data_IF_788502039316
#
_entry.id   IF_788502039316
#
_cell.length_a   1.000
_cell.length_b   1.000
_cell.length_c   1.000
_cell.angle_alpha   90.00
_cell.angle_beta   90.00
_cell.angle_gamma   90.00
#
_symmetry.space_group_name_H-M   'P 1'
#
loop_
_entity.id
_entity.type
_entity.pdbx_description
1 polymer ?
#
# COMPACT_ATOMS: atom_id res chain seq x y z
N UNK A 1 9.73 -1.97 18.10
CA UNK A 1 8.88 -1.88 17.08
C UNK A 1 9.52 -3.00 15.94
N UNK A 2 8.48 -3.82 15.94
CA UNK A 2 8.67 -4.99 14.86
C UNK A 2 9.40 -4.54 13.55
N UNK A 3 10.95 -4.93 13.12
CA UNK A 3 11.46 -4.59 11.78
C UNK A 3 10.43 -5.21 10.84
N UNK A 4 9.73 -4.44 10.01
CA UNK A 4 9.32 -4.57 9.14
C UNK A 4 9.80 -4.65 8.05
N UNK A 5 10.25 -5.79 7.24
CA UNK A 5 10.64 -6.35 6.09
C UNK A 5 9.74 -6.11 4.52
N UNK A 6 10.68 -5.74 3.41
CA UNK A 6 9.71 -5.65 2.18
C UNK A 6 9.28 -7.14 1.59
N UNK A 7 9.82 -8.35 2.51
CA UNK A 7 9.33 -9.69 2.15
C UNK A 7 7.68 -9.77 3.08
N UNK A 8 7.70 -9.09 3.86
CA UNK A 8 6.45 -9.12 4.78
C UNK A 8 5.75 -8.24 4.38
N UNK A 9 5.69 -7.45 4.01
CA UNK A 9 4.76 -6.11 3.29
C UNK A 9 4.41 -6.65 1.80
N UNK A 10 5.45 -7.24 1.17
CA UNK A 10 4.98 -8.13 0.18
C UNK A 10 4.00 -9.64 -0.10
N UNK A 11 4.33 -10.04 0.87
CA UNK A 11 3.23 -11.08 1.80
C UNK A 11 1.62 -10.62 1.69
N UNK A 12 1.58 -9.84 2.69
CA UNK A 12 0.66 -8.75 2.84
C UNK A 12 0.06 -8.60 1.79
N UNK A 13 0.54 -7.74 0.74
CA UNK A 13 -0.30 -7.53 -0.36
C UNK A 13 -0.68 -8.68 -1.49
N UNK A 14 0.15 -9.49 -1.27
CA UNK A 14 -0.26 -10.68 -2.35
C UNK A 14 -1.50 -11.51 -1.87
N UNK A 15 -1.59 -11.41 -0.31
CA UNK A 15 -2.53 -12.11 0.69
C UNK A 15 -3.69 -11.32 0.47
N UNK A 16 -4.13 -10.11 0.09
CA UNK A 16 -4.93 -9.14 -0.27
C UNK A 16 -5.55 -9.18 -1.57
N UNK A 17 -4.64 -9.51 -2.32
CA UNK A 17 -5.04 -10.11 -3.73
C UNK A 17 -4.83 -9.18 -4.88
N UNK A 18 -3.32 -7.89 -4.29
CA UNK A 18 -2.67 -7.78 -5.33
C UNK A 18 -1.39 -8.51 -6.32
N UNK A 19 -1.67 -8.66 -7.53
CA UNK A 19 -1.35 -9.19 -8.37
C UNK A 19 0.31 -9.24 -8.29
N UNK A 20 0.84 -10.61 -8.10
CA UNK A 20 2.48 -10.40 -8.33
C UNK A 20 2.86 -10.07 -9.43
N UNK A 21 3.73 -9.79 -9.28
CA UNK A 21 4.81 -8.90 -10.93
C UNK A 21 3.69 -7.84 -11.31
N UNK A 22 2.66 -7.13 -10.55
CA UNK A 22 2.08 -5.75 -11.27
C UNK A 22 2.92 -4.71 -10.52
N UNK A 23 3.45 -3.69 -11.15
CA UNK A 23 4.05 -2.87 -11.04
C UNK A 23 3.81 -2.17 -10.03
N UNK A 24 2.28 -1.75 -9.76
CA UNK A 24 1.96 -1.08 -8.51
C UNK A 24 2.18 -1.56 -7.12
N UNK A 25 2.72 -3.73 -7.20
CA UNK A 25 2.98 -3.49 -5.82
C UNK A 25 4.29 -3.29 -5.06
N UNK A 26 5.52 -2.59 -6.27
CA UNK A 26 6.59 -2.19 -5.87
C UNK A 26 6.18 -0.68 -5.03
N UNK A 27 5.70 0.08 -5.70
CA UNK A 27 5.28 1.21 -5.48
C UNK A 27 4.46 1.39 -4.24
N UNK A 28 3.48 0.22 -3.88
CA UNK A 28 2.87 -0.01 -2.09
C UNK A 28 3.99 -0.04 -1.42
N UNK A 29 4.88 -1.12 -2.08
CA UNK A 29 6.06 -1.29 -1.38
C UNK A 29 6.87 -0.33 -0.61
N UNK A 30 7.46 0.74 -1.72
CA UNK A 30 8.25 1.96 -1.23
C UNK A 30 7.69 2.85 -0.77
N UNK A 31 6.13 3.08 -0.75
CA UNK A 31 5.45 3.91 0.10
C UNK A 31 5.04 3.76 1.12
N UNK A 32 4.70 2.43 1.48
CA UNK A 32 4.50 1.83 3.03
C UNK A 32 5.88 2.41 3.76
N UNK A 33 7.70 1.90 3.08
CA UNK A 33 8.58 1.98 3.57
C UNK A 33 9.13 3.69 4.02
N UNK A 34 8.86 4.69 2.80
CA UNK A 34 8.59 6.11 3.09
C UNK A 34 8.43 6.67 4.32
N UNK A 35 7.07 6.32 4.43
CA UNK A 35 6.11 6.77 5.32
C UNK A 35 6.78 6.18 6.50
N UNK A 36 6.40 4.97 6.98
CA UNK A 36 7.14 4.23 7.91
C UNK A 36 8.42 4.31 8.91
N UNK A 37 9.16 5.10 7.38
CA UNK A 37 10.65 5.72 8.30
C UNK A 37 10.45 7.63 8.74
N UNK A 38 9.21 8.15 8.35
CA UNK A 38 8.94 9.48 8.62
C UNK A 38 10.15 10.40 7.66
N UNK A 39 9.98 9.99 6.48
CA UNK A 39 10.75 10.59 5.85
C UNK A 39 10.07 11.47 4.54
N UNK A 40 9.15 11.15 4.90
CA UNK A 40 7.86 11.97 4.28
C UNK A 40 6.88 12.92 4.90
N UNK A 41 5.98 13.65 4.48
CA UNK A 41 5.15 14.55 4.71
C UNK A 41 3.68 14.43 4.67
N UNK A 42 3.94 13.55 3.40
CA UNK A 42 2.65 13.30 2.49
C UNK A 42 2.91 12.33 1.74
N UNK A 43 1.80 11.73 0.65
CA UNK A 43 1.99 10.81 -0.27
C UNK A 43 2.11 11.50 -1.63
N UNK A 44 1.91 12.60 -1.69
CA UNK A 44 2.53 13.26 -3.06
C UNK A 44 3.87 12.99 -3.02
N UNK A 45 5.17 13.83 -2.57
CA UNK A 45 5.82 13.44 -1.99
C UNK A 45 6.77 12.21 -2.32
N UNK A 46 5.56 11.57 -1.79
CA UNK A 46 6.07 10.00 -2.08
C UNK A 46 6.16 9.30 -3.87
N UNK A 47 4.85 9.98 -4.44
CA UNK A 47 4.96 9.71 -5.43
C UNK A 47 6.24 10.00 -5.99
N UNK A 48 6.24 11.27 -6.23
CA UNK A 48 7.03 12.73 -6.54
C UNK A 48 8.86 12.04 -6.62
N UNK A 49 9.27 11.53 -5.37
CA UNK A 49 10.69 10.75 -5.13
C UNK A 49 10.78 9.53 -6.11
N UNK A 50 9.61 8.25 -5.63
CA UNK A 50 9.58 6.84 -6.34
C UNK A 50 9.04 7.51 -8.03
N UNK A 51 8.44 8.41 -8.76
CA UNK A 51 8.63 8.94 -9.94
C UNK A 51 10.41 9.73 -10.68
N UNK A 52 11.09 10.20 -9.87
CA UNK A 52 12.29 10.63 -9.94
C UNK A 52 13.41 9.28 -10.22
N UNK A 53 13.23 8.20 -9.13
CA UNK A 53 13.93 6.92 -9.11
C UNK A 53 13.68 6.45 -10.08
N UNK A 54 13.06 6.03 -10.68
CA UNK A 54 12.16 5.35 -11.70
C UNK A 54 12.24 6.16 -13.37
N UNK A 55 12.56 7.46 -13.35
CA UNK A 55 12.02 8.70 -14.52
C UNK A 55 10.77 8.26 -15.16
N UNK A 56 9.74 8.25 -14.14
CA UNK A 56 8.67 8.27 -14.41
C UNK A 56 8.13 9.48 -14.32
N UNK A 57 6.26 9.88 -14.62
CA UNK A 57 5.76 10.73 -14.23
C UNK A 57 5.03 10.27 -12.98
N UNK A 58 4.88 11.56 -11.69
CA UNK A 58 4.26 11.11 -10.73
C UNK A 58 3.19 10.40 -10.92
N UNK A 59 1.97 11.30 -11.36
CA UNK A 59 0.61 10.46 -11.98
C UNK A 59 0.74 9.35 -12.45
N UNK A 60 1.88 8.58 -13.23
CA UNK A 60 1.57 7.27 -13.35
C UNK A 60 2.13 6.24 -11.95
N UNK A 61 2.71 6.77 -11.16
CA UNK A 61 3.04 5.77 -9.66
C UNK A 61 1.65 5.72 -9.08
N UNK A 62 0.97 6.70 -9.10
CA UNK A 62 -0.11 7.52 -7.98
C UNK A 62 -1.42 6.50 -8.79
N UNK A 63 -1.41 6.01 -10.31
CA UNK A 63 -2.02 5.37 -11.19
C UNK A 63 -2.09 3.93 -11.27
N UNK A 64 -1.00 3.30 -11.43
CA UNK A 64 -0.85 2.14 -10.70
C UNK A 64 -0.89 1.43 -9.18
N UNK A 65 -0.50 2.31 -8.05
CA UNK A 65 -0.87 1.98 -7.10
C UNK A 65 -2.39 1.65 -6.85
N UNK A 66 -3.07 3.17 -7.47
CA UNK A 66 -4.97 3.22 -7.64
C UNK A 66 -5.28 1.84 -7.86
N UNK A 67 -4.84 1.02 -9.38
CA UNK A 67 -5.09 0.17 -10.25
C UNK A 67 -5.05 -1.35 -9.46
N UNK A 68 -3.87 -1.41 -8.23
CA UNK A 68 -3.15 -2.21 -7.68
C UNK A 68 -4.89 -2.60 -6.59
N UNK A 69 -4.82 -1.25 -6.00
CA UNK A 69 -5.79 -1.66 -5.09
C UNK A 69 -7.13 -2.15 -5.15
N UNK A 70 -8.03 -1.42 -6.73
CA UNK A 70 -8.84 -1.59 -7.47
C UNK A 70 -8.79 -2.76 -7.62
N UNK A 71 -8.25 -3.71 -8.19
CA UNK A 71 -8.07 -4.75 -8.67
C UNK A 71 -8.14 -6.07 -7.20
N UNK A 72 -7.68 -5.54 -6.25
CA UNK A 72 -7.40 -6.37 -5.40
C UNK A 72 -8.79 -6.32 -3.99
N UNK A 73 -9.35 -4.78 -4.34
CA UNK A 73 -10.84 -4.91 -4.06
C UNK A 73 -11.98 -5.32 -4.38
N UNK A 74 -11.62 -5.43 -5.58
CA UNK A 74 -12.87 -5.78 -6.37
C UNK A 74 -12.85 -7.66 -6.60
N UNK A 75 -12.07 -8.01 -6.29
CA UNK A 75 -11.37 -9.40 -6.05
C UNK A 75 -11.86 -10.35 -4.90
N UNK A 76 -11.21 -9.63 -3.81
CA UNK A 76 -11.25 -9.94 -2.29
C UNK A 76 -11.76 -8.69 -1.07
N UNK A 77 -13.06 -8.28 -1.57
CA UNK A 77 -13.27 -7.00 -0.52
C UNK A 77 -13.19 -7.22 0.89
N UNK A 78 -13.88 -8.43 1.22
CA UNK A 78 -13.90 -8.89 2.93
C UNK A 78 -12.67 -8.79 3.51
N UNK A 79 -11.37 -9.08 2.62
CA UNK A 79 -10.66 -9.20 3.10
C UNK A 79 -9.98 -7.61 3.40
N UNK A 80 -10.05 -6.93 3.15
CA UNK A 80 -10.14 -5.05 3.50
C UNK A 80 -10.53 -4.59 5.21
N UNK A 81 -11.73 -5.43 4.85
CA UNK A 81 -12.92 -5.09 6.10
C UNK A 81 -11.99 -6.10 7.60
N UNK A 82 -11.66 -7.32 7.78
CA UNK A 82 -11.03 -8.26 8.26
C UNK A 82 -9.73 -7.57 8.60
N UNK A 83 -8.84 -6.68 8.01
CA UNK A 83 -7.23 -7.05 8.48
C UNK A 83 -7.38 -5.09 8.70
N UNK A 84 -7.87 -4.54 8.12
CA UNK A 84 -7.61 -2.74 8.10
C UNK A 84 -9.17 -2.47 8.34
N UNK A 85 -10.39 -3.03 8.89
CA UNK A 85 -11.46 -2.65 9.45
C UNK A 85 -12.20 -1.08 8.24
N UNK A 86 -11.64 -1.63 6.99
CA UNK A 86 -12.20 -0.35 5.36
C UNK A 86 -13.07 -1.32 4.84
N UNK A 87 -14.12 -0.97 4.93
CA UNK A 87 -15.58 -1.49 4.48
C UNK A 87 -16.09 -0.87 3.27
N UNK A 88 -15.31 -0.04 2.57
CA UNK A 88 -15.49 0.30 1.09
C UNK A 88 -14.33 0.63 0.82
N UNK A 89 -14.23 0.81 -0.69
CA UNK A 89 -12.78 0.72 -1.63
C UNK A 89 -11.98 2.20 -1.11
N UNK A 90 -10.98 1.74 -0.52
CA UNK A 90 -10.26 2.64 0.05
C UNK A 90 -9.77 3.59 -1.36
N UNK A 91 -9.37 4.54 -0.73
CA UNK A 91 -8.19 5.85 -1.26
C UNK A 91 -6.79 4.76 -1.42
N UNK A 92 -5.79 5.68 -2.16
CA UNK A 92 -4.21 5.33 -2.60
C UNK A 92 -3.58 5.56 -0.61
N UNK A 93 -4.15 7.00 -0.17
CA UNK A 93 -3.84 7.33 1.14
C UNK A 93 -4.26 6.43 2.23
N UNK A 94 -5.70 6.13 1.96
CA UNK A 94 -6.53 5.41 3.49
C UNK A 94 -5.88 3.81 3.49
N UNK A 95 -5.53 3.40 2.21
CA UNK A 95 -5.13 1.71 1.96
C UNK A 95 -3.77 2.04 2.29
N UNK A 96 -2.47 3.13 1.79
CA UNK A 96 -1.58 2.82 2.29
C UNK A 96 -0.78 3.03 3.73
N UNK A 97 -1.92 3.82 4.52
CA UNK A 97 -1.52 4.42 5.75
C UNK A 97 -2.63 3.26 6.54
N UNK A 98 -3.26 2.50 6.42
CA UNK A 98 -3.42 1.37 7.16
C UNK A 98 -2.74 -0.15 6.78
N UNK A 99 -2.15 0.15 5.69
CA UNK A 99 -0.64 -0.85 5.80
C UNK A 99 0.38 -0.93 6.50
N UNK A 100 0.94 0.30 6.79
CA UNK A 100 2.15 1.05 7.45
C UNK A 100 1.44 0.91 8.83
N UNK A 101 0.29 0.75 9.17
CA UNK A 101 -0.49 0.50 10.83
C UNK A 101 -0.80 -0.55 10.73
N UNK A 102 -0.64 -1.39 10.20
CA UNK A 102 -0.70 -2.94 10.44
C UNK A 102 0.22 -3.68 10.81
N UNK A 103 1.67 -2.85 10.06
CA UNK A 103 2.57 -3.42 10.58
C UNK A 103 3.38 -2.94 12.12
N UNK A 104 2.62 -1.46 12.46
CA UNK A 104 2.93 -0.79 13.61
C UNK A 104 2.42 -1.48 14.46
N UNK A 105 0.78 -1.54 14.60
CA UNK A 105 0.12 -2.02 15.62
C UNK A 105 -0.62 -3.41 15.48
N UNK A 106 -0.57 -4.09 14.65
CA UNK A 106 -1.38 -5.35 14.24
C UNK A 106 -2.46 -5.29 13.30
N UNK A 107 -3.55 -6.35 13.29
CA UNK A 107 -4.88 -6.17 12.77
C UNK A 107 -5.62 -5.08 13.26
N UNK A 108 -6.02 -4.46 13.22
CA UNK A 108 -7.43 -3.47 13.56
C UNK A 108 -8.77 -4.06 12.80
N UNK A 109 -8.83 -4.81 12.26
CA UNK A 109 -10.39 -5.19 11.55
C UNK A 109 -11.08 -6.05 12.55
N UNK A 110 -12.40 -5.78 12.20
CA UNK A 110 -13.71 -6.34 13.20
C UNK A 110 -13.31 -7.96 13.35
N UNK A 111 -13.37 -8.44 14.03
CA UNK A 111 -13.92 -10.01 14.51
C UNK A 111 -14.44 -11.00 13.68
#
# INVERSE_FOLDING_TARGET
MKKVTEAEVYKLLVRIGVSAGYTGIDYIIRAVFAINAGKVDNLGEVYDIIAKEDNIKSGAVERNIRTAINRAYEHRPRIFSELFSIDSKPTNKLFIYAVVNYFRYGKVGKA
#
